data_IF_040430253192
#
_entry.id   IF_040430253192
#
_cell.length_a   1.000
_cell.length_b   1.000
_cell.length_c   1.000
_cell.angle_alpha   90.00
_cell.angle_beta   90.00
_cell.angle_gamma   90.00
#
_symmetry.space_group_name_H-M   'P 1'
#
loop_
_entity.id
_entity.type
_entity.pdbx_description
1 polymer ?
#
# COMPACT_ATOMS: atom_id res chain seq x y z
N UNK A 1 33.84 -29.98 -6.65
CA UNK A 1 34.66 -29.15 -6.55
C UNK A 1 34.41 -28.02 -7.43
N UNK A 2 34.61 -26.81 -7.23
CA UNK A 2 35.31 -25.52 -7.97
C UNK A 2 34.51 -24.37 -7.50
N UNK A 3 34.66 -23.60 -6.33
CA UNK A 3 34.43 -22.51 -5.81
C UNK A 3 34.35 -21.17 -7.26
N UNK A 4 33.54 -21.11 -7.68
CA UNK A 4 33.70 -19.61 -8.26
C UNK A 4 33.39 -18.52 -7.34
N UNK A 5 34.60 -17.53 -7.21
CA UNK A 5 34.40 -16.40 -6.69
C UNK A 5 33.35 -15.29 -7.38
N UNK A 6 32.82 -14.79 -7.25
CA UNK A 6 32.40 -13.35 -8.32
C UNK A 6 32.44 -12.29 -7.22
N UNK A 7 33.54 -11.60 -7.96
CA UNK A 7 34.09 -10.54 -6.78
C UNK A 7 32.83 -8.94 -7.38
N UNK A 8 32.88 -8.46 -6.64
CA UNK A 8 31.70 -7.04 -6.46
C UNK A 8 31.88 -6.23 -7.88
N UNK A 9 31.08 -6.41 -8.95
CA UNK A 9 31.21 -5.34 -10.17
C UNK A 9 31.21 -3.74 -9.56
N UNK A 10 32.57 -3.54 -9.82
CA UNK A 10 32.18 -1.59 -9.23
C UNK A 10 32.06 -1.28 -10.67
N UNK A 11 30.73 -0.18 -10.70
CA UNK A 11 30.17 0.24 -11.98
C UNK A 11 31.19 1.40 -12.38
N UNK A 12 31.45 2.24 -13.65
CA UNK A 12 32.55 3.13 -13.81
C UNK A 12 32.01 4.33 -14.27
N UNK A 13 30.57 4.47 -14.46
CA UNK A 13 29.76 5.54 -14.95
C UNK A 13 29.45 6.12 -14.27
N UNK A 14 29.31 6.34 -13.05
CA UNK A 14 28.29 7.37 -12.08
C UNK A 14 30.25 8.50 -11.66
N UNK A 15 31.10 8.57 -12.08
CA UNK A 15 31.90 9.36 -12.05
C UNK A 15 31.76 10.53 -12.66
N UNK A 16 30.41 11.29 -12.97
CA UNK A 16 29.85 12.87 -14.01
C UNK A 16 29.35 13.62 -13.21
N UNK A 17 28.78 13.36 -12.16
CA UNK A 17 27.25 13.95 -11.37
C UNK A 17 27.54 14.32 -10.14
N UNK A 18 28.31 16.03 -10.56
CA UNK A 18 28.45 16.64 -9.52
C UNK A 18 26.83 16.79 -8.86
N UNK A 19 26.51 15.93 -7.61
CA UNK A 19 25.20 16.88 -6.96
C UNK A 19 25.25 18.10 -5.80
N UNK A 20 24.22 19.17 -5.56
CA UNK A 20 24.73 19.88 -5.03
C UNK A 20 24.32 19.19 -3.33
N UNK A 21 25.16 19.45 -2.96
CA UNK A 21 25.28 19.14 -1.70
C UNK A 21 24.04 19.79 -0.82
N UNK A 22 23.19 18.54 -0.16
CA UNK A 22 21.89 19.28 0.34
C UNK A 22 21.86 20.35 0.88
N UNK A 23 21.29 21.27 1.04
CA UNK A 23 20.93 22.54 0.99
C UNK A 23 19.52 22.45 1.04
N UNK A 24 18.93 22.71 2.61
CA UNK A 24 17.48 22.68 3.06
C UNK A 24 16.23 23.31 1.83
N UNK A 25 15.44 22.56 1.47
CA UNK A 25 14.85 22.71 0.83
C UNK A 25 13.71 23.48 1.45
N UNK A 26 13.12 24.98 1.08
CA UNK A 26 12.59 25.58 1.43
C UNK A 26 10.93 25.19 1.29
N UNK A 27 10.07 25.37 2.18
CA UNK A 27 8.69 24.84 1.71
C UNK A 27 7.94 25.82 0.41
N UNK A 28 8.28 26.61 -0.19
CA UNK A 28 8.43 27.25 -1.28
C UNK A 28 8.57 26.22 -2.36
N UNK A 29 9.66 25.59 -2.55
CA UNK A 29 10.46 24.62 -3.30
C UNK A 29 9.78 23.60 -3.53
N UNK A 30 8.95 23.09 -2.43
CA UNK A 30 7.84 21.88 -2.28
C UNK A 30 6.53 22.26 -3.08
N UNK A 31 6.10 23.55 -3.26
CA UNK A 31 4.84 23.86 -4.23
C UNK A 31 5.46 24.15 -5.42
N UNK A 32 6.74 24.59 -5.68
CA UNK A 32 7.16 24.55 -6.55
C UNK A 32 7.25 23.33 -7.81
N UNK A 33 7.62 22.18 -7.08
CA UNK A 33 7.90 20.82 -7.57
C UNK A 33 6.62 20.03 -7.79
N UNK A 34 5.37 20.12 -7.25
CA UNK A 34 4.10 19.59 -7.67
C UNK A 34 3.70 20.36 -8.93
N UNK A 35 4.26 21.69 -9.33
CA UNK A 35 3.42 22.21 -10.17
C UNK A 35 4.84 21.71 -11.50
N UNK A 36 5.65 21.65 -11.14
CA UNK A 36 6.81 21.08 -12.41
C UNK A 36 6.36 19.10 -12.92
N UNK A 37 5.94 18.42 -11.90
CA UNK A 37 5.66 17.23 -12.26
C UNK A 37 4.25 17.36 -13.73
N UNK A 38 3.61 18.12 -13.09
CA UNK A 38 1.86 18.64 -13.70
C UNK A 38 2.39 19.51 -14.75
N UNK A 39 3.37 20.10 -14.93
CA UNK A 39 4.00 20.71 -16.26
C UNK A 39 4.98 20.09 -17.38
N UNK A 40 5.61 19.04 -16.61
CA UNK A 40 6.31 17.98 -17.46
C UNK A 40 5.48 17.46 -18.65
N UNK A 41 4.12 16.95 -17.76
CA UNK A 41 3.71 16.19 -19.05
C UNK A 41 2.89 17.28 -20.02
N UNK A 42 3.02 18.90 -19.82
CA UNK A 42 2.17 19.71 -21.03
C UNK A 42 3.25 20.16 -21.90
N UNK A 43 4.74 20.24 -22.20
CA UNK A 43 5.76 20.69 -22.72
C UNK A 43 6.17 19.82 -23.91
N UNK A 44 5.47 18.43 -24.24
CA UNK A 44 5.90 17.67 -25.45
C UNK A 44 4.67 17.78 -26.59
N UNK A 45 4.38 18.58 -26.91
CA UNK A 45 3.59 19.02 -29.06
C UNK A 45 3.35 17.64 -29.50
N UNK A 46 3.86 17.07 -29.12
CA UNK A 46 3.29 15.26 -29.82
C UNK A 46 2.63 14.54 -29.25
N UNK A 47 2.78 14.90 -28.21
CA UNK A 47 1.74 14.15 -27.00
C UNK A 47 0.24 14.66 -26.68
N UNK A 48 -0.41 15.18 -27.99
CA UNK A 48 -1.79 15.81 -27.24
C UNK A 48 -2.92 14.76 -27.28
N UNK A 49 -2.62 13.46 -28.07
CA UNK A 49 -3.67 12.69 -27.93
C UNK A 49 -3.65 11.50 -27.33
N UNK A 50 -2.70 10.97 -25.95
CA UNK A 50 -2.59 9.86 -25.41
C UNK A 50 -2.66 10.48 -23.90
N UNK A 51 -4.00 10.02 -22.99
CA UNK A 51 -4.44 9.76 -21.81
C UNK A 51 -5.28 11.15 -20.91
N UNK A 52 -5.67 11.20 -20.14
CA UNK A 52 -6.73 11.88 -19.48
C UNK A 52 -5.47 13.17 -18.89
N UNK A 53 -6.05 14.38 -19.36
CA UNK A 53 -5.65 15.47 -18.95
C UNK A 53 -6.20 15.53 -17.40
N UNK A 54 -4.80 15.57 -16.49
CA UNK A 54 -5.83 15.89 -15.05
C UNK A 54 -5.55 17.25 -14.51
N UNK A 55 -6.48 17.90 -14.18
CA UNK A 55 -6.41 19.78 -14.43
C UNK A 55 -6.29 20.07 -13.12
N UNK A 56 -5.34 20.78 -12.23
CA UNK A 56 -4.85 20.47 -11.24
C UNK A 56 -5.95 21.09 -9.95
N UNK A 57 -6.25 20.05 -9.40
CA UNK A 57 -7.15 20.68 -8.10
C UNK A 57 -6.52 21.62 -7.11
N UNK A 58 -7.18 22.95 -7.28
CA UNK A 58 -7.06 23.98 -6.30
C UNK A 58 -7.36 23.83 -4.87
N UNK A 59 -8.39 22.75 -4.34
CA UNK A 59 -8.34 22.67 -3.10
C UNK A 59 -7.99 21.40 -2.47
N UNK A 60 -7.52 21.54 -0.62
CA UNK A 60 -7.12 20.49 -0.41
C UNK A 60 -8.03 19.08 -0.37
N UNK A 61 -7.71 18.24 -0.79
CA UNK A 61 -8.06 17.08 -1.21
C UNK A 61 -8.04 15.83 0.60
N UNK A 62 -9.82 15.82 0.81
CA UNK A 62 -9.37 14.91 1.99
C UNK A 62 -10.51 13.94 2.41
N UNK A 63 -10.45 12.73 2.82
CA UNK A 63 -11.56 11.99 3.16
C UNK A 63 -12.83 12.52 3.68
N UNK A 64 -12.33 13.14 4.95
CA UNK A 64 -14.03 13.72 5.89
C UNK A 64 -14.38 15.05 5.21
N UNK A 65 -13.26 15.82 5.29
CA UNK A 65 -13.59 17.39 4.71
C UNK A 65 -14.30 17.79 3.23
N UNK A 66 -13.42 16.97 2.58
CA UNK A 66 -14.23 17.01 1.32
C UNK A 66 -15.10 15.62 0.40
N UNK A 67 -14.35 14.51 0.82
CA UNK A 67 -14.83 13.47 -0.19
C UNK A 67 -16.57 13.25 0.69
N UNK A 68 -16.38 12.53 1.94
CA UNK A 68 -17.79 12.54 3.32
C UNK A 68 -18.53 13.41 2.93
N UNK A 69 -17.66 14.74 3.42
CA UNK A 69 -19.57 15.88 3.24
C UNK A 69 -19.90 16.35 2.05
N UNK A 70 -18.85 16.20 0.86
CA UNK A 70 -19.61 16.58 -0.26
C UNK A 70 -21.04 15.10 -0.74
N UNK A 71 -20.48 14.24 -0.34
CA UNK A 71 -21.92 13.39 -0.25
C UNK A 71 -23.07 12.92 0.77
N UNK A 72 -22.40 14.09 2.19
CA UNK A 72 -23.66 14.05 3.74
C UNK A 72 -23.37 12.87 3.97
N UNK A 73 -21.94 11.99 3.91
CA UNK A 73 -21.45 11.53 5.45
C UNK A 73 -20.89 11.96 6.24
N UNK A 74 -21.87 11.39 7.54
CA UNK A 74 -20.62 11.70 9.26
C UNK A 74 -19.59 11.39 8.58
N UNK A 75 -18.85 12.14 9.45
CA UNK A 75 -16.90 12.00 9.26
C UNK A 75 -16.44 12.60 10.69
N UNK A 76 -16.09 11.38 10.79
CA UNK A 76 -14.91 11.76 12.28
C UNK A 76 -13.27 11.51 12.10
N UNK A 77 -12.33 12.26 12.88
CA UNK A 77 -11.27 12.43 12.95
C UNK A 77 -10.49 11.71 13.99
N UNK A 78 -9.37 10.91 13.93
CA UNK A 78 -9.04 9.94 15.33
C UNK A 78 -7.51 9.79 15.14
N UNK A 79 -7.06 9.89 16.27
CA UNK A 79 -5.45 9.76 16.25
C UNK A 79 -5.14 8.82 17.43
N UNK A 80 -4.26 7.63 16.87
CA UNK A 80 -3.61 6.46 17.50
C UNK A 80 -2.07 6.77 17.58
N UNK A 81 -1.57 6.64 18.90
CA UNK A 81 0.27 6.68 18.86
C UNK A 81 0.43 5.11 18.80
N UNK A 82 1.30 4.49 18.00
CA UNK A 82 2.14 3.29 18.14
C UNK A 82 2.73 2.92 18.93
N UNK A 83 3.23 2.02 20.03
CA UNK A 83 4.42 1.86 20.83
C UNK A 83 5.46 2.37 20.65
N UNK A 84 5.71 2.40 19.27
CA UNK A 84 7.30 3.10 19.08
C UNK A 84 7.23 4.75 18.31
N UNK A 85 6.08 5.18 19.24
CA UNK A 85 6.14 6.73 19.10
C UNK A 85 5.10 7.70 17.88
N UNK A 86 4.90 6.96 16.77
CA UNK A 86 4.51 7.20 15.39
C UNK A 86 2.56 7.78 15.85
N UNK A 87 2.43 8.93 15.61
CA UNK A 87 0.93 9.44 15.53
C UNK A 87 -0.01 9.02 14.35
N UNK A 88 -0.52 8.46 14.11
CA UNK A 88 -1.38 7.75 12.94
C UNK A 88 -2.97 8.11 12.92
N UNK A 89 -3.18 9.02 11.73
CA UNK A 89 -4.60 9.20 11.72
C UNK A 89 -5.06 8.00 11.17
N UNK A 90 -6.50 8.03 11.98
CA UNK A 90 -7.30 7.42 11.46
C UNK A 90 -8.75 8.08 11.04
N UNK A 91 -9.73 7.46 10.35
CA UNK A 91 -10.71 8.34 9.78
C UNK A 91 -12.02 7.57 9.84
N UNK A 92 -13.46 7.62 10.11
CA UNK A 92 -14.50 6.93 10.56
C UNK A 92 -15.54 7.84 9.82
N UNK A 93 -16.88 6.45 8.83
CA UNK A 93 -17.65 7.02 8.67
C UNK A 93 -18.69 6.07 9.29
N UNK A 94 -19.27 6.90 10.59
CA UNK A 94 -20.15 5.62 11.38
C UNK A 94 -21.46 5.23 10.80
N UNK A 95 -21.90 5.64 9.79
CA UNK A 95 -23.13 5.29 9.56
C UNK A 95 -23.10 5.60 8.07
N UNK A 96 -24.32 4.88 7.31
CA UNK A 96 -24.42 5.76 5.82
C UNK A 96 -25.51 7.24 5.91
N UNK A 97 -25.55 7.81 4.44
CA UNK A 97 -26.60 9.05 4.77
C UNK A 97 -28.22 8.39 5.02
N UNK A 98 -28.71 7.17 4.45
CA UNK A 98 -29.73 6.94 4.97
C UNK A 98 -30.21 6.17 6.05
N UNK A 99 -29.37 5.99 7.23
CA UNK A 99 -29.07 4.97 8.36
C UNK A 99 -29.03 5.82 9.40
N UNK A 100 -29.67 7.16 9.52
CA UNK A 100 -29.47 7.93 10.61
C UNK A 100 -30.16 7.40 11.91
N UNK A 101 -30.67 6.06 12.04
CA UNK A 101 -31.15 5.50 13.35
C UNK A 101 -30.25 5.33 14.11
N UNK A 102 -30.48 5.83 15.45
CA UNK A 102 -29.74 6.57 16.49
C UNK A 102 -29.09 5.41 17.63
N UNK A 103 -29.45 3.94 17.11
CA UNK A 103 -29.67 3.26 18.63
C UNK A 103 -29.37 1.39 17.52
N UNK A 104 -28.60 1.40 16.55
CA UNK A 104 -27.75 -0.01 16.25
C UNK A 104 -26.75 -0.08 16.09
N UNK A 105 -25.81 -0.91 17.31
CA UNK A 105 -24.62 -1.52 16.60
C UNK A 105 -24.61 -2.12 15.92
N UNK A 106 -23.45 -1.56 15.21
CA UNK A 106 -22.72 -1.29 13.64
C UNK A 106 -21.63 -2.48 14.49
N UNK A 107 -21.46 -2.99 13.66
CA UNK A 107 -20.18 -3.97 13.20
C UNK A 107 -18.50 -3.31 12.60
N UNK A 108 -17.63 -2.88 13.31
CA UNK A 108 -16.76 -2.22 12.60
C UNK A 108 -16.35 -3.14 11.77
N UNK A 109 -15.82 -2.44 10.49
CA UNK A 109 -14.82 -2.79 9.53
C UNK A 109 -13.53 -1.97 9.30
N UNK A 110 -12.81 -2.20 9.32
CA UNK A 110 -10.95 -1.41 9.11
C UNK A 110 -10.76 -1.62 7.89
N UNK A 111 -10.36 -0.43 6.93
CA UNK A 111 -10.06 -0.41 5.74
C UNK A 111 -8.41 -0.24 6.22
N UNK A 112 -7.68 -0.95 5.15
CA UNK A 112 -5.99 -0.95 5.50
C UNK A 112 -5.63 -0.77 4.10
N UNK A 113 -4.73 0.56 3.90
CA UNK A 113 -4.35 0.76 2.42
C UNK A 113 -3.28 0.10 1.51
N UNK A 114 -2.82 0.32 0.56
CA UNK A 114 -1.59 -0.54 -0.35
C UNK A 114 -0.19 0.57 0.18
N UNK A 115 0.63 0.32 -0.85
CA UNK A 115 2.24 0.93 -0.74
C UNK A 115 1.66 2.37 -1.54
N UNK A 116 3.05 3.43 -0.72
CA UNK A 116 2.35 4.60 -1.32
C UNK A 116 1.05 5.15 -1.62
N UNK A 117 -0.30 4.73 -0.81
CA UNK A 117 -1.49 5.24 -0.67
C UNK A 117 -1.76 5.66 0.36
N UNK A 118 -3.24 6.09 0.84
CA UNK A 118 -3.90 6.49 1.82
C UNK A 118 -5.20 6.15 1.70
N UNK A 119 -6.08 6.08 3.03
CA UNK A 119 -7.50 5.97 3.36
C UNK A 119 -7.96 6.63 1.70
N UNK A 120 -7.81 7.90 1.22
CA UNK A 120 -8.67 8.48 0.29
C UNK A 120 -9.35 7.28 -1.03
N UNK A 121 -7.98 6.73 -0.69
CA UNK A 121 -7.90 5.73 -2.28
C UNK A 121 -9.63 4.35 -1.83
N UNK A 122 -10.25 4.71 -0.50
CA UNK A 122 -11.64 3.98 -0.63
C UNK A 122 -12.75 4.81 -0.92
N UNK A 123 -12.57 6.07 -1.30
CA UNK A 123 -13.73 6.89 -1.25
C UNK A 123 -13.12 7.88 -2.37
N UNK A 124 -12.65 7.50 -4.02
CA UNK A 124 -12.24 8.77 -4.76
C UNK A 124 -13.37 8.20 -6.04
N UNK A 125 -14.17 7.99 -5.76
CA UNK A 125 -15.58 7.33 -6.91
C UNK A 125 -16.99 8.04 -6.40
N UNK A 126 -17.86 7.84 -6.75
CA UNK A 126 -19.09 8.40 -6.40
C UNK A 126 -19.21 6.93 -5.21
N UNK A 127 -20.63 7.89 -4.59
CA UNK A 127 -20.75 6.49 -2.93
C UNK A 127 -21.38 5.43 -3.72
N UNK A 128 -21.43 4.97 -4.93
CA UNK A 128 -22.27 3.55 -5.71
C UNK A 128 -20.84 2.77 -6.01
N UNK A 129 -19.88 3.93 -6.23
CA UNK A 129 -18.50 2.66 -6.52
C UNK A 129 -17.21 2.97 -5.79
N UNK A 130 -17.47 3.56 -4.66
CA UNK A 130 -16.20 3.53 -3.55
C UNK A 130 -16.56 3.07 -2.33
N UNK A 131 -15.98 1.83 -2.04
CA UNK A 131 -16.27 0.73 -1.17
C UNK A 131 -16.23 1.71 0.26
N UNK A 132 -15.65 2.69 0.68
CA UNK A 132 -15.98 2.81 1.46
C UNK A 132 -17.53 3.00 2.49
N UNK A 133 -18.10 4.31 0.89
CA UNK A 133 -19.54 4.57 1.17
C UNK A 133 -20.02 3.46 1.14
N UNK A 134 -20.09 2.30 0.11
CA UNK A 134 -20.99 1.71 -0.05
C UNK A 134 -21.30 0.37 1.70
N UNK A 135 -20.37 0.30 1.94
CA UNK A 135 -19.64 -0.65 3.43
C UNK A 135 -20.46 0.65 4.63
N UNK A 136 -20.43 1.90 4.49
CA UNK A 136 -21.55 2.75 5.32
C UNK A 136 -22.73 2.55 4.66
N UNK A 137 -22.99 2.69 4.02
CA UNK A 137 -24.55 2.26 3.50
C UNK A 137 -24.92 1.17 3.80
N UNK A 138 -24.35 -0.06 3.74
CA UNK A 138 -24.49 -1.77 4.07
C UNK A 138 -24.52 -1.93 5.40
N UNK A 139 -24.23 -0.73 6.39
CA UNK A 139 -24.87 -0.85 7.92
C UNK A 139 -23.73 -1.19 8.77
N UNK A 140 -22.18 -1.18 8.08
CA UNK A 140 -21.09 -0.97 9.07
C UNK A 140 -20.39 0.30 9.41
N UNK A 141 -19.73 0.34 10.35
CA UNK A 141 -18.67 1.61 11.37
C UNK A 141 -17.94 0.98 10.40
N UNK A 142 -17.65 2.33 9.33
CA UNK A 142 -16.79 2.00 8.75
C UNK A 142 -15.38 2.62 9.20
N UNK A 143 -13.85 2.69 9.21
CA UNK A 143 -12.33 2.90 9.79
C UNK A 143 -11.83 2.46 8.52
N UNK A 144 -10.89 3.65 8.53
CA UNK A 144 -9.76 4.24 7.49
C UNK A 144 -8.41 4.23 8.09
N UNK A 145 -7.63 3.05 8.06
CA UNK A 145 -6.29 3.48 8.37
C UNK A 145 -5.30 4.45 7.80
N UNK A 146 -4.35 5.27 8.13
CA UNK A 146 -3.21 6.05 7.30
C UNK A 146 -2.19 5.18 7.74
N UNK A 147 -1.27 4.78 6.79
CA UNK A 147 -0.07 3.99 7.58
C UNK A 147 1.26 5.28 8.16
N UNK A 148 2.38 5.55 8.92
CA UNK A 148 3.58 6.18 9.41
C UNK A 148 3.92 6.83 7.61
N UNK A 149 3.79 7.61 8.09
CA UNK A 149 4.85 8.46 6.63
C UNK A 149 3.76 8.93 5.49
N UNK A 150 2.26 8.97 5.56
CA UNK A 150 1.40 9.28 4.39
C UNK A 150 1.07 10.80 5.34
N UNK A 151 0.93 11.93 4.32
CA UNK A 151 0.59 12.92 4.75
C UNK A 151 -0.59 13.53 6.44
N UNK A 152 -1.44 12.37 6.06
CA UNK A 152 -2.05 12.56 7.42
C UNK A 152 -1.34 11.88 9.03
N UNK A 153 0.02 11.31 8.58
CA UNK A 153 0.51 10.51 10.10
C UNK A 153 1.90 10.75 9.76
N UNK A 154 1.96 11.94 9.57
CA UNK A 154 3.49 12.62 9.74
C UNK A 154 3.88 13.13 10.86
N UNK A 155 3.01 12.87 12.41
CA UNK A 155 3.69 13.16 13.49
C UNK A 155 4.26 12.02 14.06
N UNK A 156 4.93 12.45 15.15
CA UNK A 156 5.84 11.44 16.19
C UNK A 156 6.05 11.67 17.03
N UNK A 157 6.24 11.49 18.29
CA UNK A 157 6.32 11.67 19.88
C UNK A 157 7.85 12.70 20.10
N UNK A 158 8.34 11.99 19.02
CA UNK A 158 9.85 12.81 19.53
C UNK A 158 10.74 12.88 18.34
N UNK A 159 10.09 12.30 17.04
CA UNK A 159 11.26 13.03 15.90
C UNK A 159 10.31 13.84 14.61
N UNK A 160 10.89 14.64 14.10
CA UNK A 160 10.24 14.98 12.71
C UNK A 160 10.41 14.31 11.35
N UNK A 161 10.18 14.77 10.55
CA UNK A 161 9.69 13.87 8.95
C UNK A 161 10.98 14.63 8.63
N UNK A 162 12.05 15.31 8.98
CA UNK A 162 13.51 15.79 8.55
C UNK A 162 14.21 15.09 9.17
N UNK A 163 14.36 14.22 10.01
CA UNK A 163 15.15 13.46 10.70
C UNK A 163 15.43 12.25 10.25
N UNK A 164 16.22 11.83 9.82
CA UNK A 164 16.60 10.15 8.83
C UNK A 164 15.90 8.89 9.60
N UNK A 165 15.82 8.92 11.15
CA UNK A 165 15.25 8.02 11.85
C UNK A 165 14.25 7.83 11.91
N UNK A 166 13.18 8.95 11.40
CA UNK A 166 11.76 8.78 11.57
C UNK A 166 11.65 7.96 10.13
N UNK A 167 12.39 7.79 9.31
CA UNK A 167 12.44 7.13 7.78
C UNK A 167 12.72 5.74 8.53
N UNK A 168 13.17 5.12 9.62
CA UNK A 168 14.08 3.93 9.45
C UNK A 168 13.08 3.01 9.87
N UNK A 169 11.92 2.99 8.94
CA UNK A 169 11.28 1.67 8.98
C UNK A 169 10.57 0.56 7.75
N UNK A 170 10.12 -0.44 7.77
CA UNK A 170 9.24 -1.01 6.82
C UNK A 170 8.26 -1.77 7.34
N UNK A 171 8.01 -2.48 5.95
CA UNK A 171 6.56 -3.33 6.53
C UNK A 171 6.51 -3.73 7.81
N UNK A 172 7.52 -4.53 8.27
CA UNK A 172 7.78 -5.28 9.66
C UNK A 172 7.37 -4.25 11.10
N UNK A 173 7.40 -3.04 10.78
CA UNK A 173 7.14 -1.92 11.51
C UNK A 173 5.82 -1.67 11.47
N UNK A 174 5.31 -1.95 10.60
CA UNK A 174 3.53 -1.50 9.86
C UNK A 174 3.24 -2.51 10.69
N UNK A 175 3.24 -3.90 10.41
CA UNK A 175 2.70 -5.21 11.20
C UNK A 175 3.04 -5.44 12.42
N UNK A 176 3.82 -4.74 12.85
CA UNK A 176 4.76 -4.86 14.47
C UNK A 176 3.99 -3.84 15.06
N UNK A 177 4.17 -2.58 14.47
CA UNK A 177 3.01 -1.31 15.63
C UNK A 177 1.99 -0.38 14.95
N UNK A 178 1.91 -0.31 13.60
CA UNK A 178 0.70 0.15 13.11
C UNK A 178 -0.35 -0.38 13.56
N UNK A 179 -0.31 -1.62 12.48
CA UNK A 179 -1.63 -2.52 12.54
C UNK A 179 -1.99 -2.93 14.06
N UNK A 180 -1.31 -3.07 15.08
CA UNK A 180 -1.76 -3.47 16.24
C UNK A 180 -2.56 -1.95 17.25
N UNK A 181 -2.05 -0.63 17.01
CA UNK A 181 -2.38 0.52 17.27
C UNK A 181 -3.65 0.84 16.73
N UNK A 182 -3.68 0.54 15.70
CA UNK A 182 -5.15 0.89 14.78
C UNK A 182 -6.08 0.12 15.08
N UNK A 183 -5.90 -1.49 15.12
CA UNK A 183 -6.87 -2.41 15.52
C UNK A 183 -7.44 -2.46 17.28
N UNK A 184 -6.43 -2.23 18.00
CA UNK A 184 -7.14 -2.15 19.59
C UNK A 184 -7.49 -0.92 19.41
N UNK A 185 -7.44 0.94 18.83
CA UNK A 185 -8.00 1.61 18.80
C UNK A 185 -9.49 1.46 18.35
N UNK A 186 -9.63 0.61 17.19
CA UNK A 186 -11.17 0.17 16.85
C UNK A 186 -12.13 -0.49 17.56
N UNK A 187 -11.22 -1.14 18.18
CA UNK A 187 -11.70 -2.53 19.43
C UNK A 187 -12.58 -1.71 20.56
N UNK A 188 -11.47 -0.75 21.22
CA UNK A 188 -11.92 -0.26 22.03
C UNK A 188 -13.09 1.34 21.76
N UNK A 189 -12.92 1.66 21.06
CA UNK A 189 -13.54 2.65 19.98
C UNK A 189 -15.11 1.87 20.27
N UNK A 190 -15.36 1.22 19.48
CA UNK A 190 -16.20 0.29 19.30
C UNK A 190 -17.29 -0.83 20.53
N UNK A 191 -16.88 -0.62 21.76
CA UNK A 191 -17.30 -1.12 22.79
C UNK A 191 -16.76 -3.00 23.09
N UNK A 192 -15.74 -2.93 22.61
CA UNK A 192 -15.36 -4.53 22.45
C UNK A 192 -15.44 -5.18 21.41
N UNK A 193 -15.79 -4.40 20.02
CA UNK A 193 -16.14 -5.49 19.05
C UNK A 193 -15.06 -5.93 18.17
N UNK A 194 -15.03 -7.02 17.88
CA UNK A 194 -14.04 -7.76 16.60
C UNK A 194 -14.39 -6.76 15.89
N UNK A 195 -13.20 -6.34 14.18
CA UNK A 195 -13.02 -5.89 13.40
C UNK A 195 -13.56 -6.72 12.47
N UNK A 196 -13.90 -6.27 11.23
CA UNK A 196 -13.54 -6.85 9.94
C UNK A 196 -12.65 -6.25 9.48
N UNK A 197 -11.51 -7.09 9.07
CA UNK A 197 -10.63 -6.11 8.32
C UNK A 197 -10.50 -6.29 7.01
N UNK A 198 -9.76 -5.32 5.96
CA UNK A 198 -9.77 -5.44 4.87
C UNK A 198 -8.83 -4.74 4.39
N UNK A 199 -7.92 -5.47 4.39
CA UNK A 199 -6.50 -5.09 3.13
C UNK A 199 -6.08 -4.99 2.00
N UNK A 200 -5.74 -3.91 1.26
CA UNK A 200 -5.66 -4.19 -0.10
C UNK A 200 -3.96 -3.98 -0.38
N UNK A 201 -3.31 -4.88 -1.02
CA UNK A 201 -2.31 -5.09 -1.83
C UNK A 201 -1.22 -4.78 -0.21
N UNK A 202 -0.62 -4.01 0.23
CA UNK A 202 1.03 -4.17 0.81
C UNK A 202 -0.37 -4.21 2.59
N UNK A 203 -1.65 -3.67 2.58
CA UNK A 203 -2.38 -3.77 3.48
C UNK A 203 -2.87 -5.28 3.92
N UNK A 204 -2.65 -6.17 2.89
CA UNK A 204 -2.65 -7.76 3.02
C UNK A 204 -1.27 -8.42 3.53
N UNK A 205 -0.50 -8.41 2.87
CA UNK A 205 0.60 -8.33 3.21
C UNK A 205 0.90 -8.34 5.29
N UNK A 206 0.44 -7.13 5.71
CA UNK A 206 0.92 -6.78 6.74
C UNK A 206 0.42 -7.64 7.95
N UNK A 207 -1.35 -7.87 7.19
CA UNK A 207 -2.21 -8.82 8.15
C UNK A 207 -1.60 -10.37 8.28
N UNK A 208 -1.00 -10.62 7.38
CA UNK A 208 -0.69 -12.06 6.78
C UNK A 208 0.23 -12.29 7.81
N UNK A 209 1.07 -11.21 8.13
CA UNK A 209 2.54 -11.12 8.93
C UNK A 209 2.24 -11.10 10.17
N UNK A 210 1.40 -10.65 10.88
CA UNK A 210 0.35 -10.54 11.91
C UNK A 210 0.05 -11.57 12.48
N UNK A 211 -0.31 -12.56 11.63
CA UNK A 211 -1.19 -13.52 11.49
C UNK A 211 -0.32 -14.86 11.53
N UNK A 212 0.72 -14.96 10.78
CA UNK A 212 1.49 -15.98 10.96
C UNK A 212 2.08 -15.83 12.48
N UNK A 213 1.93 -14.78 12.79
CA UNK A 213 2.71 -14.37 14.32
C UNK A 213 1.95 -15.14 15.03
N UNK A 214 0.87 -15.28 15.22
CA UNK A 214 -0.84 -15.38 15.92
C UNK A 214 -0.93 -14.19 16.75
N UNK A 215 -0.96 -12.89 16.23
CA UNK A 215 -0.80 -11.92 16.68
C UNK A 215 -2.37 -11.37 16.48
N UNK A 216 -3.28 -10.54 17.22
CA UNK A 216 -4.37 -9.95 17.07
C UNK A 216 -5.72 -10.94 16.59
N UNK A 217 -5.30 -12.04 17.01
CA UNK A 217 -6.44 -12.96 16.41
C UNK A 217 -7.34 -12.70 17.01
N UNK A 218 -7.79 -11.98 18.27
CA UNK A 218 -8.72 -11.77 19.01
C UNK A 218 -9.42 -10.68 18.93
N UNK A 219 -8.31 -9.62 18.29
CA UNK A 219 -9.25 -8.35 17.77
C UNK A 219 -10.30 -8.28 16.46
N UNK A 220 -9.83 -9.44 15.70
CA UNK A 220 -10.10 -9.65 13.97
C UNK A 220 -11.43 -10.89 14.41
N UNK A 221 -12.36 -9.98 13.42
CA UNK A 221 -13.91 -11.02 13.44
C UNK A 221 -13.75 -11.74 12.15
N UNK A 222 -13.34 -11.44 10.66
CA UNK A 222 -12.49 -12.07 9.53
C UNK A 222 -11.49 -10.77 8.80
N UNK A 223 -11.30 -11.07 7.25
CA UNK A 223 -10.09 -10.89 6.76
C UNK A 223 -10.93 -10.54 5.49
N UNK A 224 -10.60 -9.73 4.65
CA UNK A 224 -10.65 -9.34 3.24
C UNK A 224 -9.13 -8.79 2.66
N UNK A 225 -8.71 -10.19 1.74
CA UNK A 225 -7.81 -9.68 1.46
C UNK A 225 -7.52 -9.27 -0.65
N UNK A 226 -7.39 -8.02 -0.67
CA UNK A 226 -7.86 -7.62 -2.14
C UNK A 226 -6.01 -7.58 -2.74
N UNK A 227 -6.22 -8.26 -3.87
CA UNK A 227 -5.17 -8.35 -4.81
C UNK A 227 -3.43 -8.69 -3.44
N UNK A 228 -3.47 -9.82 -2.64
CA UNK A 228 -2.52 -10.11 -1.87
C UNK A 228 -1.45 -10.23 -2.07
N UNK A 229 -0.32 -9.15 -1.80
CA UNK A 229 1.23 -9.07 -2.50
C UNK A 229 2.24 -10.45 -1.28
N UNK A 230 1.43 -11.40 -0.77
CA UNK A 230 2.72 -12.05 -0.18
C UNK A 230 3.64 -12.41 -0.05
N UNK A 231 4.03 -12.43 -1.74
CA UNK A 231 4.79 -13.48 -2.53
C UNK A 231 4.96 -12.50 -3.50
N UNK A 232 6.23 -11.48 -4.08
CA UNK A 232 6.59 -11.25 -5.38
C UNK A 232 8.05 -11.66 -6.11
N UNK A 233 7.94 -12.42 -5.66
CA UNK A 233 9.17 -13.11 -6.89
C UNK A 233 8.90 -13.60 -7.99
N UNK A 234 7.66 -13.58 -8.73
CA UNK A 234 7.41 -14.04 -10.15
C UNK A 234 6.75 -12.99 -10.66
N UNK A 235 6.26 -11.39 -10.12
CA UNK A 235 5.93 -10.16 -10.80
C UNK A 235 6.37 -10.14 -11.75
N UNK A 236 5.12 -9.38 -12.17
CA UNK A 236 5.31 -9.55 -14.10
C UNK A 236 5.84 -7.95 -14.40
N UNK A 237 5.57 -6.97 -13.38
CA UNK A 237 6.22 -5.54 -13.56
C UNK A 237 7.67 -5.78 -13.95
N UNK A 238 7.56 -5.40 -15.27
CA UNK A 238 9.38 -4.90 -15.77
C UNK A 238 10.15 -4.11 -14.96
N UNK A 239 9.18 -2.66 -15.01
CA UNK A 239 9.62 -1.76 -14.08
C UNK A 239 9.81 -1.85 -12.82
N UNK A 240 9.18 -2.59 -11.94
CA UNK A 240 9.70 -2.96 -11.08
C UNK A 240 10.85 -4.08 -10.42
N UNK A 241 10.54 -5.08 -11.66
CA UNK A 241 12.11 -5.70 -11.65
C UNK A 241 13.43 -5.17 -12.21
N UNK A 242 13.30 -4.42 -12.62
CA UNK A 242 14.54 -3.45 -12.96
C UNK A 242 14.86 -2.89 -12.03
N UNK A 243 14.16 -1.72 -11.50
CA UNK A 243 14.38 -1.05 -10.43
C UNK A 243 15.32 -1.78 -8.91
N UNK A 244 14.63 -3.14 -8.76
CA UNK A 244 15.22 -3.78 -8.18
C UNK A 244 16.55 -4.67 -8.41
N UNK A 245 16.91 -5.29 -9.77
CA UNK A 245 17.92 -5.56 -10.07
C UNK A 245 18.98 -4.98 -10.08
N UNK A 246 18.74 -3.34 -10.30
CA UNK A 246 19.50 -2.35 -10.05
C UNK A 246 19.94 -2.00 -8.71
N UNK A 247 19.24 -2.01 -8.17
CA UNK A 247 19.35 -2.17 -6.71
C UNK A 247 19.20 -0.44 -6.21
N UNK A 248 18.03 0.00 -7.14
CA UNK A 248 17.60 1.04 -7.12
C UNK A 248 17.71 1.92 -5.97
N UNK A 249 16.83 1.29 -5.02
CA UNK A 249 16.26 1.41 -3.65
C UNK A 249 17.68 1.54 -2.51
N UNK A 250 18.62 0.86 -2.83
CA UNK A 250 19.55 1.07 -1.68
C UNK A 250 20.53 1.91 -2.66
N UNK A 251 20.79 2.18 -3.71
CA UNK A 251 21.55 3.26 -3.98
C UNK A 251 21.16 4.61 -3.51
N UNK A 252 19.92 4.61 -4.03
CA UNK A 252 19.14 6.10 -2.91
C UNK A 252 19.47 6.24 -1.42
N UNK A 253 18.98 5.42 -0.91
CA UNK A 253 19.67 4.97 0.38
C UNK A 253 20.86 5.58 0.64
N UNK A 254 21.75 4.86 0.06
CA UNK A 254 23.15 4.98 0.09
C UNK A 254 23.64 6.92 0.03
N UNK A 255 22.95 7.47 -0.94
CA UNK A 255 22.99 8.51 -1.33
C UNK A 255 22.65 9.39 -0.10
N UNK A 256 21.95 8.53 0.87
CA UNK A 256 21.33 9.86 1.92
C UNK A 256 19.85 10.04 1.81
N UNK A 257 18.93 9.34 0.75
CA UNK A 257 17.73 9.70 0.87
C UNK A 257 17.21 8.71 1.85
N UNK A 258 16.09 8.89 2.56
CA UNK A 258 15.01 8.28 3.34
C UNK A 258 13.59 8.01 3.27
N UNK A 259 13.13 9.41 2.91
CA UNK A 259 11.94 9.49 2.09
C UNK A 259 11.66 9.19 1.01
N UNK A 260 10.87 8.48 0.24
CA UNK A 260 10.56 8.15 -1.41
C UNK A 260 9.04 9.02 -1.37
N UNK A 261 9.01 10.10 -2.27
CA UNK A 261 7.78 10.66 -2.58
C UNK A 261 7.55 10.55 -3.95
N UNK A 262 6.56 9.57 -4.07
CA UNK A 262 6.32 9.41 -5.65
C UNK A 262 5.93 10.58 -6.83
N UNK A 263 5.41 12.10 -5.53
CA UNK A 263 5.78 13.55 -6.54
C UNK A 263 6.70 14.03 -6.42
N UNK A 264 7.52 13.35 -5.98
CA UNK A 264 9.11 14.32 -5.52
C UNK A 264 9.88 14.39 -6.62
N UNK A 265 11.35 15.04 -6.14
CA UNK A 265 11.97 15.19 -6.98
C UNK A 265 12.91 14.01 -7.18
N UNK A 266 13.10 13.07 -6.56
CA UNK A 266 14.11 11.75 -6.52
C UNK A 266 13.11 10.81 -7.41
N UNK A 267 11.67 10.99 -7.37
CA UNK A 267 10.64 9.80 -8.17
C UNK A 267 11.04 10.81 -9.61
N UNK A 268 11.26 11.74 -10.11
CA UNK A 268 11.66 12.33 -11.44
C UNK A 268 13.00 11.87 -11.90
N UNK A 269 14.08 11.60 -10.84
CA UNK A 269 15.43 11.52 -11.23
C UNK A 269 14.91 9.68 -11.62
N UNK A 270 14.38 9.08 -10.19
CA UNK A 270 13.98 7.86 -11.10
C UNK A 270 13.89 7.27 -12.03
N UNK A 271 12.62 7.59 -12.20
CA UNK A 271 11.99 7.90 -13.51
C UNK A 271 13.01 8.33 -15.11
N UNK A 272 14.08 9.10 -14.98
CA UNK A 272 14.81 9.35 -16.14
C UNK A 272 15.59 8.16 -16.76
N UNK A 273 15.95 7.78 -14.90
CA UNK A 273 17.14 6.39 -15.48
C UNK A 273 16.44 5.14 -15.61
N UNK A 274 15.18 5.03 -15.10
CA UNK A 274 14.51 3.84 -15.94
C UNK A 274 13.75 4.02 -17.52
N UNK A 275 13.57 4.96 -17.44
CA UNK A 275 13.03 5.29 -18.73
C UNK A 275 13.60 5.71 -20.22
N UNK A 276 15.39 5.35 -19.59
CA UNK A 276 16.11 5.30 -20.84
C UNK A 276 16.36 3.51 -21.24
N UNK A 277 15.50 3.35 -20.28
CA UNK A 277 15.79 1.65 -21.02
C UNK A 277 14.65 1.53 -22.08
N UNK A 278 14.83 1.02 -23.30
CA UNK A 278 13.53 1.00 -24.74
C UNK A 278 12.86 -0.19 -24.33
N UNK A 279 13.18 -1.01 -23.51
CA UNK A 279 12.24 -2.33 -22.94
C UNK A 279 11.25 -1.60 -22.05
N UNK A 280 11.25 -0.32 -21.48
CA UNK A 280 9.87 0.26 -20.71
C UNK A 280 9.05 1.87 -21.72
N UNK A 281 8.35 0.61 -21.31
CA UNK A 281 6.93 1.72 -21.76
C UNK A 281 6.48 3.12 -20.54
N UNK A 282 7.27 3.79 -20.57
CA UNK A 282 7.02 4.84 -19.49
C UNK A 282 6.50 5.61 -19.66
N UNK A 283 5.41 5.82 -20.85
CA UNK A 283 4.11 6.57 -21.13
C UNK A 283 2.79 5.86 -20.62
N UNK A 284 2.44 4.76 -19.89
CA UNK A 284 1.91 4.31 -19.09
C UNK A 284 2.75 4.31 -17.92
N UNK A 285 2.84 4.79 -17.08
CA UNK A 285 3.71 4.04 -15.30
C UNK A 285 2.96 3.21 -14.80
N UNK A 286 1.04 3.80 -14.77
CA UNK A 286 0.10 3.09 -14.28
C UNK A 286 0.55 1.86 -14.26
N UNK A 287 0.23 1.60 -15.82
CA UNK A 287 -0.18 -0.24 -16.19
C UNK A 287 0.79 -0.60 -16.31
N UNK A 288 2.45 0.01 -16.54
CA UNK A 288 3.88 -0.40 -16.20
C UNK A 288 3.92 -1.24 -14.96
N UNK A 289 3.35 -0.72 -13.53
CA UNK A 289 3.53 -0.95 -12.04
C UNK A 289 2.21 -2.04 -12.21
N UNK A 290 1.01 -2.24 -12.07
CA UNK A 290 0.17 -2.27 -11.98
C UNK A 290 -0.46 -3.53 -12.61
N UNK A 291 -0.46 -3.27 -14.15
CA UNK A 291 -0.51 -3.71 -14.93
C UNK A 291 -1.85 -3.60 -16.17
N UNK A 292 -2.23 -4.05 -16.86
CA UNK A 292 -3.16 -3.89 -17.91
C UNK A 292 -4.18 -3.76 -17.28
N UNK A 293 -5.13 -2.43 -16.54
CA UNK A 293 -6.34 -2.03 -16.41
C UNK A 293 -7.37 -2.21 -17.24
N UNK A 294 -8.54 -2.84 -16.69
CA UNK A 294 -9.63 -3.16 -17.93
C UNK A 294 -10.52 -1.98 -17.79
N UNK A 295 -11.06 -1.00 -16.43
CA UNK A 295 -12.05 -0.75 -15.89
C UNK A 295 -12.20 0.21 -14.88
N UNK A 296 -11.04 1.31 -15.39
CA UNK A 296 -10.48 2.69 -14.96
C UNK A 296 -11.49 4.10 -15.77
N UNK A 297 -12.17 4.92 -14.82
CA UNK A 297 -12.50 5.80 -15.25
C UNK A 297 -11.19 6.95 -14.97
N UNK A 298 -10.78 7.47 -16.63
CA UNK A 298 -9.69 8.39 -16.52
C UNK A 298 -10.13 9.42 -15.04
N UNK A 299 -11.33 10.29 -15.06
CA UNK A 299 -11.27 10.85 -13.88
C UNK A 299 -10.67 10.17 -12.54
N UNK A 300 -11.34 9.27 -12.18
CA UNK A 300 -10.93 8.02 -11.13
C UNK A 300 -9.46 7.85 -10.97
N UNK A 301 -8.48 7.79 -11.97
CA UNK A 301 -6.86 7.95 -12.33
C UNK A 301 -6.42 8.85 -12.22
N UNK A 302 -6.90 10.18 -12.27
CA UNK A 302 -6.59 11.26 -12.19
C UNK A 302 -6.74 11.84 -10.34
N UNK A 303 -7.69 11.33 -10.02
CA UNK A 303 -7.82 11.73 -8.60
C UNK A 303 -7.04 10.96 -7.61
N UNK A 304 -7.10 9.72 -8.18
CA UNK A 304 -6.07 8.80 -7.50
C UNK A 304 -4.46 9.51 -7.33
N UNK A 305 -3.82 9.50 -8.42
CA UNK A 305 -2.68 10.19 -8.73
C UNK A 305 -2.38 11.54 -8.22
N UNK A 306 -3.63 12.45 -8.06
CA UNK A 306 -3.17 13.71 -7.45
C UNK A 306 -3.23 13.67 -5.95
N UNK A 307 -3.89 12.65 -5.24
CA UNK A 307 -4.50 12.56 -3.99
C UNK A 307 -5.08 11.59 -2.92
N UNK A 308 -4.40 10.28 -3.77
CA UNK A 308 -3.86 9.37 -2.88
C UNK A 308 -3.06 8.82 -2.80
N UNK A 309 -1.64 9.06 -3.78
CA UNK A 309 -0.33 8.70 -3.76
C UNK A 309 0.27 10.16 -2.82
N UNK A 310 1.11 8.59 -1.66
CA UNK A 310 1.45 9.02 -0.46
C UNK A 310 3.23 8.55 -0.74
N UNK A 311 3.92 9.39 0.84
CA UNK A 311 5.20 9.01 0.83
C UNK A 311 5.21 7.51 1.30
N UNK A 312 6.53 7.14 1.64
CA UNK A 312 7.36 6.02 2.22
C UNK A 312 8.61 6.01 2.68
N UNK A 313 8.63 5.38 3.75
CA UNK A 313 10.50 4.93 3.55
C UNK A 313 10.77 4.37 2.40
N UNK A 314 12.04 4.77 1.69
CA UNK A 314 13.28 4.19 1.16
C UNK A 314 13.84 2.72 1.39
N UNK A 315 13.80 2.44 2.97
CA UNK A 315 13.89 1.57 3.51
C UNK A 315 12.95 0.07 3.39
N UNK A 316 11.76 1.04 3.14
CA UNK A 316 10.37 -0.05 2.99
C UNK A 316 10.48 -0.54 1.63
N UNK A 317 10.95 0.17 0.78
CA UNK A 317 10.98 -0.02 -0.89
C UNK A 317 11.93 -1.29 -1.29
N UNK A 318 13.68 -0.84 -0.06
CA UNK A 318 14.38 -1.50 0.01
C UNK A 318 13.85 -3.18 0.48
N UNK A 319 12.90 -3.27 0.96
CA UNK A 319 12.09 -4.63 1.70
C UNK A 319 11.53 -5.26 0.42
N UNK A 320 10.31 -4.22 -0.07
CA UNK A 320 9.77 -4.41 -1.08
C UNK A 320 10.90 -5.43 -1.82
N UNK A 321 11.84 -4.82 -2.46
CA UNK A 321 13.02 -5.31 -3.21
C UNK A 321 13.63 -6.85 -3.13
N UNK A 322 13.55 -6.70 -1.66
CA UNK A 322 14.20 -7.95 -1.45
C UNK A 322 13.18 -9.38 -1.54
N UNK A 323 11.68 -8.54 -1.25
CA UNK A 323 10.92 -10.03 -1.37
C UNK A 323 10.86 -10.54 -2.90
N UNK A 324 10.93 -9.15 -3.92
CA UNK A 324 11.11 -9.64 -5.51
C UNK A 324 12.97 -10.62 -5.89
N UNK A 325 13.51 -10.42 -4.96
CA UNK A 325 14.75 -11.03 -5.19
C UNK A 325 14.52 -12.41 -4.23
N UNK A 326 13.86 -12.47 -3.54
CA UNK A 326 13.74 -13.82 -2.63
C UNK A 326 12.76 -14.51 -2.50
N UNK A 327 12.71 -15.34 -2.71
CA UNK A 327 11.48 -16.27 -2.21
C UNK A 327 11.32 -16.39 -0.82
N UNK A 328 10.12 -16.06 -0.24
CA UNK A 328 8.97 -16.21 0.60
C UNK A 328 8.93 -14.69 1.51
N UNK A 329 8.23 -14.58 2.39
CA UNK A 329 7.87 -13.31 3.13
C UNK A 329 8.78 -13.63 4.22
N UNK A 330 9.81 -12.67 4.40
CA UNK A 330 10.87 -12.72 5.39
C UNK A 330 10.92 -11.37 5.68
N UNK A 331 11.33 -11.05 6.97
CA UNK A 331 12.15 -10.10 7.83
C UNK A 331 12.95 -8.96 6.80
N UNK A 332 13.28 -7.92 7.22
CA UNK A 332 13.74 -7.22 6.70
C UNK A 332 15.82 -7.61 6.58
N UNK A 333 16.05 -7.88 5.35
CA UNK A 333 17.33 -8.55 5.74
C UNK A 333 18.44 -7.06 5.48
N UNK A 334 19.32 -7.14 6.79
CA UNK A 334 20.23 -6.15 6.81
C UNK A 334 21.60 -6.28 6.12
N UNK A 335 21.65 -6.98 4.97
CA UNK A 335 22.54 -7.31 4.04
C UNK A 335 23.35 -7.73 3.99
N UNK A 336 23.91 -8.47 5.48
CA UNK A 336 24.96 -9.20 6.04
C UNK A 336 24.98 -9.90 7.34
N UNK A 337 25.65 -11.29 7.71
CA UNK A 337 25.23 -12.30 8.22
C UNK A 337 25.54 -11.64 10.21
N UNK A 338 26.16 -10.06 9.97
CA UNK A 338 26.81 -9.74 11.82
C UNK A 338 25.47 -8.91 11.50
N UNK A 339 25.15 -7.91 10.69
CA UNK A 339 23.86 -7.01 11.19
C UNK A 339 22.66 -8.16 11.62
N UNK A 340 22.56 -9.24 10.76
CA UNK A 340 21.21 -10.15 10.52
C UNK A 340 21.35 -10.71 12.61
N UNK A 341 22.62 -11.27 12.30
CA UNK A 341 22.82 -11.72 13.94
C UNK A 341 22.30 -10.84 14.93
N UNK A 342 22.79 -9.32 15.26
CA UNK A 342 22.40 -8.35 16.04
C UNK A 342 20.82 -8.33 16.17
N UNK A 343 19.83 -8.24 14.85
CA UNK A 343 18.89 -7.75 15.02
C UNK A 343 17.69 -9.34 15.16
N UNK A 344 18.55 -10.69 14.92
CA UNK A 344 17.25 -11.86 14.62
C UNK A 344 18.35 -12.70 15.79
N UNK A 345 19.42 -13.03 16.08
CA UNK A 345 20.33 -13.81 16.30
C UNK A 345 19.81 -14.84 15.76
N UNK A 346 20.14 -14.85 14.36
CA UNK A 346 20.38 -15.74 13.51
C UNK A 346 21.34 -14.76 11.91
N UNK A 347 21.76 -16.24 11.51
CA UNK A 347 22.61 -15.35 10.34
C UNK A 347 21.69 -14.58 8.89
N UNK A 348 20.63 -14.93 8.88
CA UNK A 348 19.40 -14.56 7.80
C UNK A 348 18.55 -14.46 8.26
N UNK A 349 17.40 -13.64 7.82
CA UNK A 349 16.30 -12.95 8.76
C UNK A 349 15.01 -13.66 8.39
N UNK A 350 14.85 -14.20 9.28
CA UNK A 350 13.37 -14.91 9.81
C UNK A 350 12.37 -14.88 8.80
N UNK A 351 11.84 -16.12 8.62
CA UNK A 351 10.66 -16.45 7.63
C UNK A 351 9.32 -15.55 8.52
N UNK A 352 8.50 -15.39 8.08
CA UNK A 352 7.05 -15.23 8.71
C UNK A 352 6.72 -16.76 7.95
N UNK A 353 5.92 -17.73 8.84
CA UNK A 353 5.49 -18.72 8.49
C UNK A 353 4.20 -18.61 7.84
N UNK A 354 3.51 -18.51 7.14
CA UNK A 354 2.19 -18.47 6.44
C UNK A 354 1.53 -19.20 6.88
N UNK A 355 1.71 -20.46 6.89
CA UNK A 355 1.33 -22.06 6.46
C UNK A 355 1.10 -22.08 8.73
N UNK A 356 1.66 -21.00 9.22
CA UNK A 356 1.03 -21.61 10.63
C UNK A 356 -0.42 -20.79 11.47
N UNK A 357 -0.39 -19.70 10.40
CA UNK A 357 -1.87 -19.09 10.00
C UNK A 357 -3.08 -19.78 10.54
N UNK A 358 -3.91 -19.51 11.90
CA UNK A 358 -5.11 -20.29 12.19
C UNK A 358 -6.05 -20.57 11.51
N UNK A 359 -6.55 -21.71 11.07
CA UNK A 359 -7.43 -22.43 10.61
C UNK A 359 -9.12 -21.69 10.49
N UNK A 360 -9.16 -20.95 11.58
CA UNK A 360 -10.74 -20.64 12.19
C UNK A 360 -10.99 -19.21 11.87
N UNK A 361 -9.74 -18.54 11.15
CA UNK A 361 -9.91 -17.08 10.84
C UNK A 361 -10.89 -17.12 9.76
N UNK A 362 -11.67 -16.83 9.28
CA UNK A 362 -12.65 -16.21 7.74
C UNK A 362 -12.00 -15.56 7.10
N UNK A 363 -11.39 -15.59 6.00
CA UNK A 363 -10.72 -14.69 4.75
C UNK A 363 -11.48 -15.27 3.51
N UNK A 364 -11.72 -14.13 3.24
CA UNK A 364 -11.60 -13.97 1.65
C UNK A 364 -11.06 -13.05 0.87
N UNK A 365 -10.29 -14.03 -0.76
CA UNK A 365 -9.15 -13.78 -0.99
C UNK A 365 -9.62 -13.32 -2.40
N UNK A 366 -9.18 -12.16 -2.92
CA UNK A 366 -9.57 -11.75 -4.47
C UNK A 366 -7.90 -11.50 -5.42
N UNK A 367 -8.05 -12.39 -6.54
CA UNK A 367 -7.32 -11.63 -7.55
C UNK A 367 -7.19 -11.63 -8.72
N UNK A 368 -6.23 -10.82 -9.68
CA UNK A 368 -6.38 -10.64 -10.83
C UNK A 368 -5.64 -11.36 -11.59
N UNK A 369 -6.10 -11.69 -12.82
CA UNK A 369 -5.50 -12.25 -14.20
C UNK A 369 -4.57 -11.25 -14.83
N UNK A 370 -4.57 -10.13 -14.31
CA UNK A 370 -3.82 -8.94 -14.97
C UNK A 370 -2.82 -8.40 -14.09
N UNK A 371 -2.70 -8.48 -13.08
CA UNK A 371 -2.12 -7.94 -11.99
C UNK A 371 -1.08 -8.29 -12.07
N UNK A 372 0.34 -7.41 -12.43
CA UNK A 372 1.87 -7.32 -11.97
C UNK A 372 2.22 -7.50 -10.73
N UNK A 373 1.55 -7.24 -9.92
CA UNK A 373 1.94 -7.04 -8.35
C UNK A 373 1.80 -8.02 -8.21
N UNK A 374 0.41 -8.74 -7.62
CA UNK A 374 0.12 -9.75 -6.83
C UNK A 374 0.10 -10.85 -8.11
N UNK A 375 1.10 -11.01 -8.55
CA UNK A 375 0.67 -12.18 -10.16
C UNK A 375 -0.08 -13.81 -9.75
N UNK A 376 -0.94 -14.12 -10.82
CA UNK A 376 -1.74 -15.71 -10.47
C UNK A 376 -0.13 -16.54 -9.97
N UNK A 377 1.12 -16.98 -10.54
CA UNK A 377 1.67 -17.66 -9.87
C UNK A 377 2.02 -17.58 -8.57
N UNK A 378 2.10 -16.24 -7.97
CA UNK A 378 2.94 -15.70 -6.46
C UNK A 378 1.90 -16.14 -5.87
N UNK A 379 -0.19 -15.61 -6.13
CA UNK A 379 -0.82 -15.78 -5.48
C UNK A 379 -1.40 -17.06 -5.47
N UNK A 380 -1.20 -18.26 -6.77
CA UNK A 380 -1.54 -19.32 -6.48
C UNK A 380 -0.89 -20.08 -5.45
N UNK A 381 0.68 -19.80 -4.89
CA UNK A 381 1.77 -20.10 -4.20
C UNK A 381 0.67 -19.80 -2.62
N UNK A 382 0.57 -18.50 -2.51
CA UNK A 382 -0.09 -18.13 -1.12
C UNK A 382 -1.40 -18.97 -1.06
N UNK A 383 -2.44 -19.26 -1.99
CA UNK A 383 -3.75 -19.97 -2.17
C UNK A 383 -2.87 -21.30 -1.39
N UNK A 384 -2.49 -22.20 -2.24
CA UNK A 384 -1.59 -23.40 -1.91
C UNK A 384 -1.09 -23.54 -0.40
N UNK A 385 -0.45 -22.38 0.04
CA UNK A 385 0.18 -22.38 1.50
C UNK A 385 -1.30 -22.48 2.25
N UNK A 386 -2.43 -21.32 2.39
CA UNK A 386 -3.24 -21.18 3.02
C UNK A 386 -4.48 -22.44 2.97
N UNK A 387 -5.37 -22.59 1.85
CA UNK A 387 -6.08 -23.70 1.62
C UNK A 387 -5.40 -25.46 2.19
N UNK A 388 -3.78 -25.78 2.46
CA UNK A 388 -3.63 -26.67 2.92
C UNK A 388 -3.84 -26.63 4.57
N UNK A 389 -4.19 -25.87 4.93
CA UNK A 389 -4.38 -25.72 6.74
C UNK A 389 -5.86 -24.72 6.93
N UNK A 390 -6.25 -23.94 6.26
CA UNK A 390 -7.61 -23.85 6.51
C UNK A 390 -8.88 -24.98 6.05
N UNK A 391 -9.77 -24.49 7.04
CA UNK A 391 -11.01 -24.98 6.41
C UNK A 391 -11.84 -24.55 5.32
N UNK A 392 -12.66 -25.32 4.43
CA UNK A 392 -13.32 -24.77 2.92
C UNK A 392 -14.51 -23.84 3.23
N UNK A 393 -14.27 -23.96 4.47
CA UNK A 393 -16.48 -22.61 4.95
C UNK A 393 -15.53 -21.57 5.32
N UNK A 394 -14.25 -21.86 5.68
CA UNK A 394 -13.58 -20.42 6.35
C UNK A 394 -12.93 -19.67 5.15
N UNK A 395 -12.99 -19.96 4.07
CA UNK A 395 -12.16 -19.49 3.34
C UNK A 395 -12.74 -19.67 1.75
N UNK A 396 -12.71 -18.22 1.40
CA UNK A 396 -13.25 -17.86 0.19
C UNK A 396 -12.45 -17.16 -0.70
N UNK A 397 -12.62 -17.71 -2.04
CA UNK A 397 -11.52 -17.04 -3.36
C UNK A 397 -12.63 -17.01 -4.89
N UNK A 398 -12.06 -15.13 -4.87
CA UNK A 398 -12.53 -14.69 -6.10
C UNK A 398 -11.96 -14.26 -7.14
N UNK A 399 -11.67 -14.72 -8.36
CA UNK A 399 -10.70 -14.74 -9.48
C UNK A 399 -11.30 -13.74 -10.40
N UNK A 400 -10.82 -12.76 -10.56
CA UNK A 400 -11.26 -11.98 -11.66
C UNK A 400 -9.92 -11.72 -12.98
N UNK A 401 -10.65 -12.27 -13.72
CA UNK A 401 -9.70 -12.73 -15.38
C UNK A 401 -8.91 -11.50 -15.65
N UNK A 402 -9.56 -10.38 -16.07
CA UNK A 402 -9.49 -9.47 -16.76
C UNK A 402 -8.96 -7.97 -15.77
N UNK A 403 -8.75 -8.43 -14.46
CA UNK A 403 -8.46 -7.05 -13.35
C UNK A 403 -7.20 -6.96 -13.22
N UNK A 404 -6.35 -5.80 -13.15
CA UNK A 404 -5.09 -5.52 -12.57
C UNK A 404 -5.07 -5.30 -11.13
N UNK A 405 -3.77 -4.73 -11.08
CA UNK A 405 -3.62 -4.45 -9.04
C UNK A 405 -4.84 -3.35 -8.77
N UNK A 406 -4.87 -2.11 -9.31
CA UNK A 406 -5.94 -1.05 -9.21
C UNK A 406 -7.25 -1.12 -9.11
N UNK A 407 -7.51 -2.43 -10.18
CA UNK A 407 -9.05 -2.75 -10.61
C UNK A 407 -10.06 -2.87 -9.05
N UNK A 408 -8.96 -4.04 -7.95
CA UNK A 408 -9.79 -4.19 -6.86
C UNK A 408 -10.44 -2.83 -6.42
N UNK A 409 -9.74 -1.54 -6.26
CA UNK A 409 -10.12 -0.60 -5.31
C UNK A 409 -10.46 0.78 -6.11
N UNK A 410 -10.55 0.78 -7.27
CA UNK A 410 -11.23 2.00 -7.84
C UNK A 410 -11.37 1.73 -9.60
N UNK A 411 -11.78 0.34 -9.68
CA UNK A 411 -12.33 0.23 -11.06
C UNK A 411 -13.97 0.10 -11.06
N UNK A 412 -14.78 0.76 -12.18
CA UNK A 412 -16.13 1.38 -12.06
C UNK A 412 -16.84 0.22 -11.63
N UNK A 413 -16.52 -1.18 -12.12
CA UNK A 413 -17.56 -2.58 -11.92
C UNK A 413 -17.18 -3.24 -10.79
N UNK A 414 -16.36 -2.39 -9.91
CA UNK A 414 -15.58 -3.11 -8.61
C UNK A 414 -17.06 -3.47 -7.80
N UNK A 415 -17.80 -2.62 -7.19
CA UNK A 415 -19.21 -2.85 -6.61
C UNK A 415 -20.00 -3.85 -7.19
N UNK A 416 -20.25 -4.22 -8.27
CA UNK A 416 -20.94 -6.08 -8.90
C UNK A 416 -19.94 -6.68 -8.64
N UNK A 417 -18.72 -6.74 -8.78
CA UNK A 417 -17.56 -7.93 -9.17
C UNK A 417 -17.51 -8.36 -8.04
N UNK A 418 -16.52 -7.36 -7.40
CA UNK A 418 -15.85 -7.86 -6.17
C UNK A 418 -16.27 -7.45 -4.80
N UNK A 419 -17.09 -6.01 -4.69
CA UNK A 419 -17.76 -5.68 -3.26
C UNK A 419 -18.92 -5.97 -2.80
N UNK A 420 -19.97 -6.62 -4.21
CA UNK A 420 -21.16 -7.43 -3.18
C UNK A 420 -20.86 -8.98 -3.03
N UNK A 421 -19.79 -9.51 -3.56
CA UNK A 421 -19.78 -10.95 -2.87
C UNK A 421 -19.24 -10.72 -1.58
N UNK A 422 -17.79 -9.76 -1.65
CA UNK A 422 -17.31 -9.32 -0.23
C UNK A 422 -18.09 -8.86 0.94
N UNK A 423 -18.91 -7.71 0.86
CA UNK A 423 -20.19 -7.59 1.66
C UNK A 423 -21.04 -8.95 1.92
N UNK A 424 -21.52 -9.58 1.16
CA UNK A 424 -22.34 -11.62 1.44
C UNK A 424 -21.69 -11.93 2.61
N UNK A 425 -20.27 -12.00 1.90
CA UNK A 425 -19.04 -12.99 3.08
C UNK A 425 -18.98 -12.23 4.28
N UNK A 426 -18.94 -10.79 4.51
CA UNK A 426 -18.55 -9.97 6.04
C UNK A 426 -20.32 -9.90 6.86
N UNK A 427 -21.22 -10.22 6.34
CA UNK A 427 -22.30 -10.16 6.76
C UNK A 427 -23.29 -11.98 7.40
N UNK A 428 -22.47 -12.96 6.42
CA UNK A 428 -21.99 -14.20 7.05
C UNK A 428 -21.39 -14.73 8.46
N UNK A 429 -20.13 -13.50 8.69
CA UNK A 429 -18.98 -13.92 9.69
C UNK A 429 -19.06 -12.28 10.61
#
# INVERSE_FOLDING_TARGET
>A
MACLNKDPVFFPQLRGLSMPRSSLISHKQREQSNTLFAHSWRNNSSLDDIGPRCEPSSHPFGLCKTRAAAFGYPCEDHMVTTEDGYILSLKRIPHGVSNSTKNTTRIPVLLFHGLMVDSVSWVLGTPKQSLGFILADGGFDVWFANTRGTNSSRNHTSLTPDDPEYWNWTWDQLAAYDLPAVLQHVYDHTGGQKVHYIGHSLGTLIILAAFSEHRLLHLVRSTVLLCPIAYLYKTKSKLTRLATQILLAEAFHFLGYREFNPVGPVSHEILLIICGDPEIDCYDLFTAVMGPDCCLNASTVCNFLQHATQSTSIKNLIHMSQMIRYEGVRRYDYGNAKENMKHYNQPRPPLYNLSSIPTHVPMFLTHGGQDFLGDVPDTRHLLNTLVRTHDSDNMEVLYVPDYAHADFVIGYNAPQLVYQPMVDFLQRH
#
